data_IF_842781506324
#
_entry.id   IF_842781506324
#
_cell.length_a   1.000
_cell.length_b   1.000
_cell.length_c   1.000
_cell.angle_alpha   90.00
_cell.angle_beta   90.00
_cell.angle_gamma   90.00
#
_symmetry.space_group_name_H-M   'P 1'
#
loop_
_entity.id
_entity.type
_entity.pdbx_description
1 polymer ?
#
# COMPACT_ATOMS: atom_id res chain seq x y z
N UNK A 1 12.77 -16.40 13.29
CA UNK A 1 11.94 -15.55 14.42
C UNK A 1 12.88 -14.61 14.39
N UNK A 2 12.08 -13.54 13.55
CA UNK A 2 12.80 -11.94 13.97
C UNK A 2 12.16 -11.44 15.32
N UNK A 3 12.50 -11.27 16.43
CA UNK A 3 12.27 -9.90 17.15
C UNK A 3 13.28 -9.18 16.32
N UNK A 4 12.50 -7.68 17.32
CA UNK A 4 13.07 -6.37 17.09
C UNK A 4 14.12 -6.38 16.64
N UNK A 5 14.67 -5.37 15.96
CA UNK A 5 16.08 -4.42 15.66
C UNK A 5 16.79 -4.21 16.57
N UNK A 6 16.80 -4.27 18.18
CA UNK A 6 17.90 -4.22 18.53
C UNK A 6 18.87 -4.98 18.79
N UNK A 7 20.36 -4.66 18.30
CA UNK A 7 21.17 -5.59 18.59
C UNK A 7 21.40 -6.93 19.75
N UNK A 8 20.52 -6.46 20.82
CA UNK A 8 20.71 -7.14 22.26
C UNK A 8 19.42 -7.77 21.86
N UNK A 9 18.76 -7.99 21.38
CA UNK A 9 17.28 -8.71 21.05
C UNK A 9 18.13 -10.34 19.92
N UNK A 10 18.38 -9.38 19.22
CA UNK A 10 19.09 -10.45 18.16
C UNK A 10 20.20 -11.39 19.09
N UNK A 11 21.45 -10.77 20.22
CA UNK A 11 22.01 -11.47 20.73
C UNK A 11 21.08 -12.68 22.06
N UNK A 12 19.92 -12.18 22.21
CA UNK A 12 19.54 -12.67 23.07
C UNK A 12 18.61 -13.92 22.38
N UNK A 13 18.53 -13.56 20.96
CA UNK A 13 17.87 -15.17 19.71
C UNK A 13 18.92 -16.00 19.75
N UNK A 14 20.24 -15.84 19.46
CA UNK A 14 21.17 -16.68 19.34
C UNK A 14 21.34 -17.13 20.34
N UNK A 15 21.34 -16.75 21.60
CA UNK A 15 21.55 -17.73 22.90
C UNK A 15 20.79 -18.63 23.20
N UNK A 16 19.70 -18.56 22.74
CA UNK A 16 18.31 -19.52 22.75
C UNK A 16 18.49 -20.77 21.59
N UNK A 17 18.83 -21.27 22.07
CA UNK A 17 18.88 -22.69 21.01
C UNK A 17 17.77 -23.22 20.81
N UNK A 18 16.50 -23.26 20.85
CA UNK A 18 15.18 -23.57 20.68
C UNK A 18 14.43 -22.67 19.68
N UNK A 19 15.61 -21.48 19.20
CA UNK A 19 14.94 -20.51 18.28
C UNK A 19 15.23 -20.74 16.81
N UNK A 20 16.08 -20.86 16.61
CA UNK A 20 16.31 -21.68 15.14
C UNK A 20 17.25 -22.70 15.17
N UNK A 21 16.66 -23.75 14.37
CA UNK A 21 17.68 -24.92 14.07
C UNK A 21 18.19 -24.78 12.25
N UNK A 22 18.99 -25.36 12.37
CA UNK A 22 19.84 -25.68 10.93
C UNK A 22 18.76 -26.31 9.87
N UNK A 23 18.23 -25.29 9.09
CA UNK A 23 17.24 -25.40 7.90
C UNK A 23 15.94 -25.05 8.36
N UNK A 24 15.88 -23.98 9.49
CA UNK A 24 14.78 -22.97 9.88
C UNK A 24 15.25 -21.92 9.10
N UNK A 25 14.02 -20.96 8.51
CA UNK A 25 13.64 -19.80 8.24
C UNK A 25 14.03 -19.09 8.93
N UNK A 26 15.20 -18.33 9.03
CA UNK A 26 15.55 -17.16 10.10
C UNK A 26 15.18 -15.63 9.01
N UNK A 27 13.82 -14.62 9.13
CA UNK A 27 14.50 -13.41 8.35
C UNK A 27 14.90 -12.27 9.13
N UNK A 28 16.01 -11.59 8.79
CA UNK A 28 17.01 -10.72 9.58
C UNK A 28 16.88 -9.38 8.87
N UNK A 29 16.33 -8.42 9.87
CA UNK A 29 16.72 -6.58 9.52
C UNK A 29 17.90 -6.85 9.44
N UNK A 30 18.56 -6.14 8.29
CA UNK A 30 20.09 -5.62 8.49
C UNK A 30 19.98 -4.46 9.80
N UNK A 31 21.19 -5.04 10.88
CA UNK A 31 21.42 -3.71 11.77
C UNK A 31 22.73 -3.88 11.24
N UNK A 32 23.02 -1.77 11.14
CA UNK A 32 24.42 -1.76 10.96
C UNK A 32 25.67 -2.75 11.36
N UNK A 33 25.66 -3.45 12.55
CA UNK A 33 26.55 -3.70 13.41
C UNK A 33 26.62 -5.53 13.53
N UNK A 34 25.22 -6.22 13.00
CA UNK A 34 24.75 -7.61 12.66
C UNK A 34 25.95 -8.20 12.47
N UNK A 35 26.77 -9.05 12.02
CA UNK A 35 27.41 -10.45 11.77
C UNK A 35 25.85 -11.67 11.63
N UNK A 36 25.65 -11.20 10.40
CA UNK A 36 24.11 -11.96 9.91
C UNK A 36 24.12 -13.26 10.08
N UNK A 37 25.67 -13.72 9.28
CA UNK A 37 26.48 -15.34 9.87
C UNK A 37 26.35 -15.54 11.19
N UNK A 38 26.39 -15.24 12.31
CA UNK A 38 26.30 -15.12 13.61
C UNK A 38 24.62 -15.70 14.00
N UNK A 39 23.89 -15.36 13.26
CA UNK A 39 22.62 -14.93 13.46
C UNK A 39 21.97 -16.39 12.96
N UNK A 40 22.68 -16.87 11.75
CA UNK A 40 21.96 -17.78 11.06
C UNK A 40 22.04 -19.38 11.04
N UNK A 41 22.54 -19.12 11.91
CA UNK A 41 23.48 -20.72 12.01
C UNK A 41 23.56 -20.99 14.22
N UNK A 42 22.40 -20.50 15.23
CA UNK A 42 22.85 -20.62 16.68
C UNK A 42 23.92 -21.94 16.91
N UNK A 43 23.52 -23.25 16.28
CA UNK A 43 24.17 -24.16 16.67
C UNK A 43 25.52 -24.21 16.46
N UNK A 44 26.15 -23.54 15.49
CA UNK A 44 27.81 -23.58 14.82
C UNK A 44 28.27 -22.25 14.89
N UNK A 45 28.97 -21.50 15.55
CA UNK A 45 29.12 -20.07 15.30
C UNK A 45 29.91 -19.77 14.09
N UNK A 46 31.17 -20.30 14.53
CA UNK A 46 32.52 -20.73 13.47
C UNK A 46 32.16 -20.91 11.70
N UNK A 47 31.06 -21.41 11.29
CA UNK A 47 30.49 -21.61 10.36
C UNK A 47 29.61 -20.39 10.00
N UNK A 48 28.94 -20.06 10.95
CA UNK A 48 27.92 -19.08 10.89
C UNK A 48 28.43 -17.90 10.47
N UNK A 49 29.88 -17.62 11.16
CA UNK A 49 30.85 -16.18 11.05
C UNK A 49 31.45 -16.22 9.79
N UNK A 50 31.45 -17.71 8.71
CA UNK A 50 31.77 -17.56 7.48
C UNK A 50 30.73 -17.00 6.02
N UNK A 51 29.68 -17.21 6.65
CA UNK A 51 28.24 -16.76 6.10
C UNK A 51 28.12 -15.33 5.94
N UNK A 52 27.62 -14.96 4.28
CA UNK A 52 27.39 -13.49 4.00
C UNK A 52 25.78 -13.61 4.15
N UNK A 53 25.30 -12.55 3.87
CA UNK A 53 23.79 -12.19 3.42
C UNK A 53 23.18 -12.79 2.17
N UNK A 54 24.34 -12.56 1.57
CA UNK A 54 23.92 -12.83 0.20
C UNK A 54 23.66 -14.40 -0.04
N UNK A 55 24.57 -15.04 0.33
CA UNK A 55 24.40 -16.58 0.43
C UNK A 55 23.37 -17.68 1.34
N UNK A 56 22.99 -17.00 2.19
CA UNK A 56 21.80 -17.17 2.56
C UNK A 56 20.48 -17.21 1.95
N UNK A 57 20.42 -16.30 1.41
CA UNK A 57 19.25 -15.65 0.21
C UNK A 57 19.44 -16.69 -0.68
N UNK A 58 20.65 -16.91 -1.12
CA UNK A 58 20.90 -18.01 -2.27
C UNK A 58 20.74 -19.11 -2.64
N UNK A 59 21.18 -19.52 -1.51
CA UNK A 59 20.62 -20.52 -0.71
C UNK A 59 19.16 -21.31 -0.95
N UNK A 60 18.54 -20.14 -0.33
CA UNK A 60 17.14 -20.48 0.00
C UNK A 60 16.06 -19.72 -1.16
N UNK A 61 16.77 -19.25 -1.86
CA UNK A 61 15.88 -18.35 -3.40
C UNK A 61 16.46 -20.30 -4.18
N UNK A 62 17.34 -20.74 -4.56
CA UNK A 62 17.28 -21.94 -5.50
C UNK A 62 17.15 -22.99 -5.02
N UNK A 63 17.01 -23.54 -3.48
CA UNK A 63 16.12 -24.63 -3.34
C UNK A 63 14.71 -24.30 -3.23
N UNK A 64 14.17 -23.50 -3.21
CA UNK A 64 12.56 -23.00 -3.08
C UNK A 64 12.07 -22.29 -3.82
N UNK A 65 12.06 -22.03 -5.48
CA UNK A 65 11.60 -21.01 -6.19
C UNK A 65 10.20 -20.80 -5.73
N UNK A 66 9.18 -21.22 -4.93
CA UNK A 66 8.28 -20.66 -4.13
C UNK A 66 8.00 -19.92 -3.02
N UNK A 67 9.13 -20.41 -2.59
CA UNK A 67 9.69 -19.36 -1.07
C UNK A 67 10.40 -18.24 -1.53
N UNK A 68 10.86 -18.05 -2.69
CA UNK A 68 11.36 -16.85 -2.88
C UNK A 68 10.46 -15.70 -3.83
N UNK A 69 9.21 -16.65 -4.12
CA UNK A 69 8.40 -15.84 -4.50
C UNK A 69 7.53 -15.29 -3.43
N UNK A 70 7.28 -15.23 -2.19
CA UNK A 70 6.86 -14.76 -1.27
C UNK A 70 7.54 -14.05 -0.14
N UNK A 71 9.07 -13.92 -0.74
CA UNK A 71 9.24 -13.01 -0.16
C UNK A 71 10.14 -11.33 -0.76
N UNK A 72 8.73 -11.32 -1.24
CA UNK A 72 8.48 -9.61 -2.41
C UNK A 72 9.69 -9.40 -3.26
N UNK A 73 10.68 -11.03 -3.58
CA UNK A 73 11.04 -10.51 -4.78
C UNK A 73 10.88 -11.11 -5.70
N UNK A 74 10.38 -10.63 -7.01
CA UNK A 74 9.78 -11.07 -7.78
C UNK A 74 10.86 -11.86 -8.40
N UNK A 75 10.41 -13.22 -9.30
CA UNK A 75 11.58 -13.92 -9.83
C UNK A 75 11.41 -13.21 -11.81
N UNK A 76 10.03 -12.80 -11.67
CA UNK A 76 10.27 -11.98 -12.81
C UNK A 76 10.83 -10.36 -12.29
N UNK A 77 12.02 -9.87 -13.14
CA UNK A 77 12.45 -8.56 -13.21
C UNK A 77 11.82 -7.41 -13.25
N UNK A 78 11.32 -6.93 -12.76
CA UNK A 78 10.18 -5.57 -13.48
C UNK A 78 10.49 -5.23 -14.72
N UNK A 79 9.25 -5.42 -15.58
CA UNK A 79 9.42 -5.49 -16.99
C UNK A 79 9.99 -3.88 -16.93
N UNK A 80 10.75 -3.71 -18.37
CA UNK A 80 11.55 -2.78 -18.52
C UNK A 80 11.03 -1.45 -17.49
N UNK A 81 12.59 -0.96 -17.09
CA UNK A 81 12.70 0.30 -16.57
C UNK A 81 11.66 1.00 -16.84
N UNK A 82 10.49 1.73 -16.41
CA UNK A 82 9.86 2.40 -17.34
C UNK A 82 10.23 3.80 -16.39
N UNK A 83 10.10 4.90 -17.86
CA UNK A 83 10.69 6.14 -17.25
C UNK A 83 9.39 6.77 -16.43
N UNK A 84 10.64 7.47 -14.63
CA UNK A 84 9.64 7.72 -13.59
C UNK A 84 8.69 9.10 -14.31
N UNK A 85 7.39 8.98 -13.47
CA UNK A 85 6.61 10.02 -14.42
C UNK A 85 5.99 10.51 -13.07
N UNK A 86 5.56 11.53 -13.52
CA UNK A 86 4.85 12.71 -12.60
C UNK A 86 3.43 12.40 -12.12
N UNK A 87 3.13 12.44 -10.87
CA UNK A 87 1.44 12.20 -10.50
C UNK A 87 1.11 13.52 -10.93
N UNK A 88 -0.35 13.17 -10.82
CA UNK A 88 -1.20 14.45 -10.91
C UNK A 88 -1.23 15.57 -9.79
N UNK A 89 -0.70 15.51 -8.99
CA UNK A 89 -0.44 16.61 -7.57
C UNK A 89 1.06 17.40 -8.34
N UNK A 90 1.79 16.85 -9.01
CA UNK A 90 3.14 17.30 -8.79
C UNK A 90 3.16 18.64 -9.49
N UNK A 91 2.70 19.33 -10.56
CA UNK A 91 2.63 20.61 -10.39
C UNK A 91 2.71 20.91 -8.82
N UNK A 92 1.78 20.85 -8.20
CA UNK A 92 1.55 21.37 -7.02
C UNK A 92 2.82 21.61 -6.06
N UNK A 93 3.02 20.16 -5.72
CA UNK A 93 4.19 19.44 -4.88
C UNK A 93 5.39 20.12 -5.20
N UNK A 94 5.60 20.33 -6.27
CA UNK A 94 7.33 20.37 -7.22
C UNK A 94 7.47 22.31 -6.37
N UNK A 95 6.16 22.58 -6.33
CA UNK A 95 6.32 24.65 -5.84
C UNK A 95 6.43 24.37 -4.73
N UNK A 96 6.35 23.11 -3.60
CA UNK A 96 6.09 23.61 -1.89
C UNK A 96 7.98 22.65 -2.05
N UNK A 97 8.31 21.63 -2.40
CA UNK A 97 9.54 21.06 -2.51
C UNK A 97 10.40 20.71 -3.71
N UNK A 98 11.65 20.71 -3.28
CA UNK A 98 12.65 20.30 -4.44
C UNK A 98 12.86 18.94 -4.58
N UNK A 99 12.47 18.12 -2.63
CA UNK A 99 12.98 16.85 -2.15
C UNK A 99 12.54 15.66 -2.91
N UNK A 100 12.18 14.81 -4.01
CA UNK A 100 11.74 13.95 -4.70
C UNK A 100 12.67 12.74 -4.26
N UNK A 101 11.23 11.68 -4.53
CA UNK A 101 12.15 9.79 -4.36
C UNK A 101 11.33 10.10 -5.71
N UNK A 102 11.88 8.54 -5.96
CA UNK A 102 11.45 7.32 -7.06
C UNK A 102 10.14 6.49 -6.40
N UNK A 103 9.06 6.73 -6.35
CA UNK A 103 8.16 5.59 -5.55
C UNK A 103 7.21 4.98 -6.36
N UNK A 104 7.94 3.68 -7.01
CA UNK A 104 6.61 2.84 -7.73
C UNK A 104 6.74 3.60 -9.31
N UNK A 105 7.93 4.47 -9.91
CA UNK A 105 7.97 4.50 -10.99
C UNK A 105 7.08 6.00 -11.08
N UNK A 106 7.08 6.95 -10.01
CA UNK A 106 6.78 8.00 -9.88
C UNK A 106 7.44 9.07 -9.04
N UNK A 107 7.58 10.45 -9.75
CA UNK A 107 8.11 11.65 -8.35
C UNK A 107 6.95 11.69 -7.20
N UNK A 108 7.55 11.56 -6.33
CA UNK A 108 6.60 11.74 -5.30
C UNK A 108 7.12 12.68 -4.07
N UNK A 109 6.92 13.80 -3.32
CA UNK A 109 7.65 14.25 -2.59
C UNK A 109 7.80 13.37 -1.51
N UNK A 110 9.29 13.41 -0.84
CA UNK A 110 9.71 12.77 0.28
C UNK A 110 9.44 13.52 1.38
N UNK A 111 9.87 14.60 1.43
CA UNK A 111 9.29 15.70 2.48
C UNK A 111 9.21 17.45 1.71
N UNK A 112 8.74 18.01 2.63
CA UNK A 112 8.38 19.59 2.42
C UNK A 112 9.54 19.95 3.03
N UNK A 113 10.53 20.56 2.45
CA UNK A 113 11.99 21.30 2.40
C UNK A 113 11.76 22.81 3.49
N UNK A 114 10.70 23.20 3.65
CA UNK A 114 10.24 24.39 4.60
C UNK A 114 10.40 23.86 5.76
N UNK A 115 9.45 22.81 6.02
CA UNK A 115 8.80 22.28 7.38
C UNK A 115 9.74 21.11 7.98
N UNK A 116 10.15 20.26 7.41
CA UNK A 116 11.42 19.15 7.99
C UNK A 116 10.10 17.59 8.29
N UNK A 117 11.11 16.64 8.49
CA UNK A 117 9.83 15.37 8.69
C UNK A 117 9.38 15.44 10.63
N UNK A 118 9.82 16.33 11.22
CA UNK A 118 9.53 16.74 12.69
C UNK A 118 8.13 17.19 12.47
N UNK A 119 7.90 18.41 11.90
CA UNK A 119 7.07 19.59 11.64
C UNK A 119 5.86 18.63 10.93
N UNK A 120 6.35 18.00 10.22
CA UNK A 120 4.93 17.32 8.78
C UNK A 120 4.79 16.18 10.30
N UNK A 121 5.60 15.74 11.19
CA UNK A 121 5.03 14.60 11.67
C UNK A 121 3.83 15.21 12.54
N UNK A 122 4.65 16.23 13.45
CA UNK A 122 3.42 17.19 14.42
C UNK A 122 2.30 17.34 13.84
N UNK A 123 2.31 18.13 12.53
CA UNK A 123 0.91 18.28 11.99
C UNK A 123 0.07 17.09 11.56
N UNK A 124 0.75 15.78 11.34
CA UNK A 124 -0.05 14.69 11.26
C UNK A 124 -0.52 14.62 12.86
N UNK A 125 -0.26 14.86 14.02
CA UNK A 125 -0.55 14.60 15.22
C UNK A 125 -1.64 15.68 15.56
N UNK A 126 -1.64 16.41 15.45
CA UNK A 126 -2.46 17.79 15.91
C UNK A 126 -3.16 18.44 15.21
N UNK A 127 -2.92 18.60 13.52
CA UNK A 127 -3.81 18.86 12.56
C UNK A 127 -4.11 18.27 11.71
N UNK A 128 -3.57 18.40 10.20
CA UNK A 128 -3.87 17.72 9.17
C UNK A 128 -2.90 17.38 8.26
N UNK A 129 -2.57 16.87 6.93
CA UNK A 129 -1.21 16.67 6.12
C UNK A 129 -1.99 16.29 5.16
N UNK A 130 -1.17 16.34 3.88
CA UNK A 130 -1.52 16.00 2.44
C UNK A 130 -0.15 15.33 2.09
N UNK A 131 -0.85 13.85 1.79
CA UNK A 131 0.62 12.77 1.45
C UNK A 131 -0.04 12.32 -0.21
N UNK A 132 0.81 12.06 -1.21
CA UNK A 132 0.54 12.35 -2.28
C UNK A 132 0.92 10.57 -2.88
N UNK A 133 -0.65 9.94 -2.73
CA UNK A 133 -0.14 8.34 -3.01
C UNK A 133 -0.54 7.95 -4.48
N UNK A 134 0.09 8.54 -5.64
CA UNK A 134 -0.55 8.41 -6.49
C UNK A 134 0.17 7.15 -7.07
N UNK A 135 1.48 6.87 -6.50
CA UNK A 135 2.16 5.62 -6.66
C UNK A 135 1.59 4.45 -6.90
N UNK A 136 0.68 3.69 -5.31
CA UNK A 136 0.33 2.47 -5.37
C UNK A 136 -1.06 2.56 -6.63
N UNK A 137 -0.94 1.22 -6.98
CA UNK A 137 -1.15 0.17 -7.93
C UNK A 137 -2.96 0.14 -7.74
N UNK A 138 -3.48 0.41 -8.81
CA UNK A 138 -4.85 0.30 -8.44
C UNK A 138 -5.66 -0.65 -9.69
N UNK A 139 -6.28 -1.55 -9.39
CA UNK A 139 -6.66 -2.52 -10.52
C UNK A 139 -8.52 -2.30 -10.04
N UNK A 140 -9.10 -2.48 -11.06
CA UNK A 140 -10.37 -3.05 -11.62
C UNK A 140 -10.39 -4.06 -12.11
N UNK A 141 -11.08 -4.66 -10.98
CA UNK A 141 -11.78 -6.28 -11.47
C UNK A 141 -13.51 -6.00 -11.43
N UNK A 142 -13.64 -6.15 -12.97
CA UNK A 142 -15.17 -6.62 -12.93
C UNK A 142 -15.38 -7.75 -13.62
N UNK A 143 -16.78 -8.15 -13.69
CA UNK A 143 -17.33 -9.61 -13.85
C UNK A 143 -18.36 -10.25 -13.12
N UNK A 144 -19.26 -11.03 -13.76
CA UNK A 144 -19.79 -12.39 -12.58
C UNK A 144 -18.63 -12.79 -11.87
N UNK A 145 -17.61 -13.47 -11.98
CA UNK A 145 -16.59 -14.52 -11.38
C UNK A 145 -15.72 -13.08 -10.28
N UNK A 146 -15.91 -11.62 -10.13
CA UNK A 146 -15.20 -11.35 -9.87
C UNK A 146 -15.05 -11.19 -8.10
N UNK A 147 -16.30 -11.49 -7.67
CA UNK A 147 -16.50 -11.76 -5.98
C UNK A 147 -15.51 -13.21 -5.80
N UNK A 148 -15.83 -13.88 -6.59
CA UNK A 148 -15.48 -15.68 -5.98
C UNK A 148 -13.62 -15.57 -6.74
N UNK A 149 -13.14 -14.61 -7.70
CA UNK A 149 -11.73 -14.05 -7.69
C UNK A 149 -11.13 -13.33 -6.07
N UNK A 150 -11.74 -12.24 -6.50
CA UNK A 150 -11.35 -12.01 -4.88
C UNK A 150 -11.17 -12.21 -3.34
N UNK A 151 -12.02 -13.45 -3.28
CA UNK A 151 -12.51 -14.07 -1.97
C UNK A 151 -11.20 -15.64 -2.41
N UNK A 152 -10.71 -15.50 -3.55
CA UNK A 152 -10.29 -17.03 -3.73
C UNK A 152 -8.63 -16.41 -3.58
N UNK A 153 -8.03 -14.98 -4.05
CA UNK A 153 -6.84 -14.47 -4.04
C UNK A 153 -6.65 -13.47 -2.04
N UNK A 154 -7.09 -13.55 -2.19
CA UNK A 154 -7.00 -12.77 -0.49
C UNK A 154 -8.02 -13.55 0.78
N UNK A 155 -6.85 -12.86 2.07
CA UNK A 155 -7.01 -13.51 2.90
C UNK A 155 -8.38 -13.31 3.77
N UNK A 156 -9.34 -12.27 3.48
CA UNK A 156 -10.26 -12.07 3.98
C UNK A 156 -11.60 -12.92 3.45
N UNK A 157 -13.10 -12.84 3.56
CA UNK A 157 -14.02 -13.19 3.13
C UNK A 157 -14.53 -11.77 2.35
N UNK A 158 -14.59 -11.92 1.32
CA UNK A 158 -15.14 -11.04 0.40
C UNK A 158 -16.55 -10.78 0.46
N UNK A 159 -17.25 -12.14 0.17
CA UNK A 159 -18.77 -12.62 0.11
C UNK A 159 -19.42 -11.82 1.00
N UNK A 160 -18.51 -11.32 2.52
CA UNK A 160 -19.20 -10.59 3.53
C UNK A 160 -19.06 -8.61 3.40
N UNK A 161 -18.20 -8.72 1.97
CA UNK A 161 -18.13 -7.39 2.24
C UNK A 161 -19.21 -6.35 1.65
N UNK A 162 -20.05 -5.59 1.70
CA UNK A 162 -20.99 -4.97 1.14
C UNK A 162 -20.67 -3.78 0.22
N UNK A 163 -21.34 -3.59 -0.65
CA UNK A 163 -21.50 -2.29 -1.33
C UNK A 163 -21.39 -1.00 -0.60
N UNK A 164 -19.91 -0.36 -1.24
CA UNK A 164 -19.57 1.08 -0.30
C UNK A 164 -18.70 0.48 1.00
N UNK A 165 -18.01 -0.13 0.90
CA UNK A 165 -17.31 -0.99 1.96
C UNK A 165 -16.06 -1.24 1.50
N UNK A 166 -14.95 -1.50 2.02
CA UNK A 166 -13.79 -1.33 2.09
C UNK A 166 -12.95 -2.62 2.96
N UNK A 167 -11.83 -3.17 2.71
CA UNK A 167 -11.16 -4.04 3.59
C UNK A 167 -9.62 -4.12 3.44
N UNK A 168 -9.00 -4.17 4.11
CA UNK A 168 -7.46 -5.02 4.38
C UNK A 168 -6.87 -5.84 4.71
N UNK A 169 -6.22 -6.41 3.46
CA UNK A 169 -6.14 -7.84 3.08
C UNK A 169 -4.71 -8.04 2.71
N UNK A 170 -4.14 -9.27 2.79
CA UNK A 170 -3.14 -9.78 2.43
C UNK A 170 -3.29 -10.50 1.24
N UNK A 171 -2.48 -10.17 0.06
CA UNK A 171 -2.75 -11.08 -0.86
C UNK A 171 -1.44 -12.03 -1.21
N UNK A 172 -2.53 -13.59 -1.67
CA UNK A 172 -1.28 -14.55 -1.56
C UNK A 172 -0.51 -15.66 -2.50
N UNK A 173 0.12 -16.09 -2.31
CA UNK A 173 0.42 -17.16 -3.51
C UNK A 173 -0.61 -18.39 -2.94
N UNK A 174 -0.53 -19.69 -3.78
CA UNK A 174 -1.32 -21.20 -3.53
C UNK A 174 -0.90 -21.73 -2.43
N UNK A 175 0.54 -21.41 -2.17
CA UNK A 175 1.38 -21.85 -0.85
C UNK A 175 0.89 -21.28 0.22
N UNK A 176 0.10 -20.14 0.28
CA UNK A 176 -0.24 -19.00 1.97
C UNK A 176 0.84 -17.99 1.60
N UNK A 177 1.83 -18.11 1.33
CA UNK A 177 3.37 -17.18 1.53
C UNK A 177 1.87 -15.71 0.86
N UNK A 178 2.22 -14.67 1.78
CA UNK A 178 1.78 -13.16 0.98
C UNK A 178 2.85 -12.50 -0.06
N UNK A 179 2.69 -11.91 -0.72
CA UNK A 179 3.29 -11.43 -1.43
C UNK A 179 3.30 -9.74 -1.80
N UNK A 180 1.63 -9.54 -1.27
CA UNK A 180 1.86 -7.82 -1.43
C UNK A 180 0.32 -7.87 -0.39
N UNK A 181 0.02 -6.78 -0.12
CA UNK A 181 -1.10 -6.48 1.09
C UNK A 181 -2.20 -4.97 0.17
N UNK A 182 -2.47 -5.02 0.64
CA UNK A 182 -3.84 -3.51 0.28
C UNK A 182 -5.04 -3.57 0.63
N UNK A 183 -5.75 -2.95 0.06
CA UNK A 183 -7.58 -2.11 0.42
C UNK A 183 -8.19 -2.73 -0.98
N UNK A 184 -9.16 -3.41 -0.56
CA UNK A 184 -10.22 -3.96 -1.60
C UNK A 184 -11.09 -3.05 -1.46
N UNK A 185 -12.13 -2.06 -2.70
CA UNK A 185 -13.36 -1.64 -2.08
C UNK A 185 -13.46 -2.06 -2.97
N UNK A 186 -15.31 -2.26 -2.86
CA UNK A 186 -16.53 -2.74 -3.31
C UNK A 186 -17.31 -1.72 -3.90
N UNK A 187 -16.89 -1.89 -5.33
CA UNK A 187 -17.74 -0.46 -6.16
C UNK A 187 -18.78 -0.83 -6.30
N UNK A 188 -19.50 -2.10 -6.63
CA UNK A 188 -21.16 -2.67 -7.19
C UNK A 188 -20.92 -4.09 -6.49
N UNK A 189 -22.00 -4.74 -7.38
CA UNK A 189 -22.05 -5.98 -6.92
C UNK A 189 -21.32 -7.07 -7.49
N UNK A 190 -20.32 -6.77 -9.34
CA UNK A 190 -19.85 -7.11 -9.58
C UNK A 190 -18.54 -6.39 -9.84
N UNK A 191 -18.36 -5.30 -9.54
CA UNK A 191 -16.88 -4.12 -9.20
C UNK A 191 -16.09 -3.80 -8.27
N UNK A 192 -14.83 -4.44 -8.41
CA UNK A 192 -14.06 -4.04 -7.00
C UNK A 192 -12.88 -3.31 -7.79
N UNK A 193 -12.07 -2.83 -6.71
CA UNK A 193 -10.65 -1.58 -6.63
C UNK A 193 -9.79 -2.78 -5.84
N UNK A 194 -9.26 -3.23 -6.33
CA UNK A 194 -8.04 -3.59 -5.51
C UNK A 194 -6.67 -2.52 -5.24
N UNK A 195 -6.45 -1.87 -4.22
CA UNK A 195 -5.37 -0.64 -3.97
C UNK A 195 -4.29 -1.53 -3.30
N UNK A 196 -2.65 -1.41 -3.40
CA UNK A 196 -1.61 -2.40 -3.48
C UNK A 196 -0.29 -2.20 -3.32
N UNK A 197 0.40 -2.11 -3.31
CA UNK A 197 1.83 -1.90 -3.82
C UNK A 197 2.43 -2.26 -4.97
N UNK A 198 2.46 -3.41 -5.00
CA UNK A 198 3.19 -4.21 -6.39
C UNK A 198 1.71 -4.32 -7.62
N UNK A 199 3.14 -3.75 -8.71
CA UNK A 199 2.03 -4.71 -10.24
C UNK A 199 1.43 -5.43 -10.59
N UNK A 200 2.81 -6.75 -9.52
CA UNK A 200 2.64 -7.91 -10.04
C UNK A 200 1.29 -8.58 -9.73
N UNK A 201 0.54 -7.76 -8.74
CA UNK A 201 -0.84 -8.08 -8.41
C UNK A 201 -1.67 -8.19 -9.40
N UNK A 202 -1.87 -7.33 -10.67
CA UNK A 202 -2.79 -7.61 -11.76
C UNK A 202 -2.40 -8.36 -12.75
N UNK A 203 -1.01 -8.76 -12.44
CA UNK A 203 -0.70 -9.86 -13.38
C UNK A 203 -0.79 -11.57 -12.66
N UNK A 204 -1.10 -12.06 -11.30
CA UNK A 204 -1.26 -12.60 -10.67
C UNK A 204 -2.74 -13.04 -10.58
N UNK A 205 -3.56 -11.60 -10.31
CA UNK A 205 -5.08 -11.94 -10.67
C UNK A 205 -5.59 -12.44 -11.91
N UNK A 206 -4.77 -11.70 -13.06
CA UNK A 206 -5.27 -12.40 -14.57
C UNK A 206 -4.59 -14.04 -14.76
N UNK A 207 -3.68 -14.64 -13.78
CA UNK A 207 -2.60 -16.11 -14.04
C UNK A 207 -4.17 -16.57 -13.77
N UNK A 208 -4.47 -16.28 -11.53
CA UNK A 208 -5.07 -16.85 -10.96
C UNK A 208 -7.33 -17.07 -11.73
N UNK A 209 -7.52 -15.68 -12.79
CA UNK A 209 -8.27 -15.97 -13.33
C UNK A 209 -8.85 -17.05 -14.49
N UNK A 210 -7.58 -16.91 -14.89
CA UNK A 210 -7.01 -17.72 -16.61
C UNK A 210 -7.23 -19.36 -16.24
N UNK A 211 -6.69 -19.56 -14.55
CA UNK A 211 -6.47 -20.86 -14.63
C UNK A 211 -8.07 -21.83 -13.76
N UNK A 212 -8.83 -20.75 -13.28
CA UNK A 212 -9.53 -20.88 -12.74
C UNK A 212 -11.11 -20.46 -13.52
N UNK A 213 -10.87 -20.41 -14.55
CA UNK A 213 -11.65 -19.85 -16.02
C UNK A 213 -12.72 -18.79 -15.21
N UNK A 214 -12.16 -18.03 -14.73
CA UNK A 214 -13.36 -17.07 -13.80
C UNK A 214 -13.69 -16.02 -14.80
N UNK A 215 -14.40 -15.70 -15.09
CA UNK A 215 -15.48 -14.44 -16.56
C UNK A 215 -15.39 -13.19 -15.58
N UNK A 216 -13.91 -12.46 -15.49
CA UNK A 216 -13.64 -11.03 -15.33
C UNK A 216 -12.80 -10.74 -16.23
N UNK A 217 -12.55 -9.32 -15.80
CA UNK A 217 -11.95 -8.25 -16.69
C UNK A 217 -11.20 -7.25 -15.86
N UNK A 218 -9.91 -7.22 -15.59
CA UNK A 218 -9.16 -6.75 -15.17
C UNK A 218 -7.70 -5.88 -15.36
N UNK A 219 -8.56 -4.59 -15.09
CA UNK A 219 -7.68 -2.93 -15.82
C UNK A 219 -7.02 -3.09 -14.86
N UNK A 220 -5.79 -1.94 -15.22
CA UNK A 220 -4.84 -1.57 -14.80
C UNK A 220 -5.04 -0.12 -14.64
N UNK A 221 -5.90 0.42 -13.49
CA UNK A 221 -6.14 1.85 -13.75
C UNK A 221 -5.39 2.79 -12.83
N UNK A 222 -4.05 2.73 -13.03
CA UNK A 222 -3.13 2.97 -11.52
C UNK A 222 -2.81 4.92 -12.14
N UNK A 223 -2.45 5.13 -13.74
CA UNK A 223 -2.42 6.19 -14.13
C UNK A 223 -3.63 7.21 -14.53
N UNK A 224 -4.73 6.19 -14.41
CA UNK A 224 -6.11 7.10 -14.73
C UNK A 224 -6.81 7.53 -13.17
N UNK A 225 -6.03 7.42 -11.81
CA UNK A 225 -6.86 7.41 -10.99
C UNK A 225 -5.34 8.76 -9.78
N UNK A 226 -5.23 9.34 -9.44
CA UNK A 226 -4.51 10.12 -8.99
C UNK A 226 -5.49 9.68 -7.21
N UNK A 227 -4.22 9.71 -6.06
CA UNK A 227 -4.58 9.59 -4.88
C UNK A 227 -4.11 10.45 -4.30
N UNK A 228 -4.81 11.24 -3.34
CA UNK A 228 -4.24 12.32 -2.23
C UNK A 228 -4.85 11.77 -1.10
N UNK A 229 -3.70 11.71 0.13
CA UNK A 229 -4.06 11.30 1.51
C UNK A 229 -4.43 12.43 2.38
N UNK A 230 -5.35 13.00 2.93
CA UNK A 230 -5.47 13.86 4.13
C UNK A 230 -5.71 13.20 6.02
N UNK A 231 -4.45 13.39 6.37
CA UNK A 231 -4.24 12.58 7.53
C UNK A 231 -4.41 13.75 9.02
N UNK A 232 -4.76 13.10 10.16
CA UNK A 232 -4.57 13.72 11.24
C UNK A 232 -6.43 14.35 11.46
N UNK A 233 -5.94 14.77 12.83
CA UNK A 233 -7.47 14.91 13.95
C UNK A 233 -8.57 16.16 13.01
N UNK A 234 -7.58 17.44 12.09
CA UNK A 234 -8.35 18.40 11.67
C UNK A 234 -8.74 17.59 10.27
N UNK A 235 -8.60 16.96 9.82
CA UNK A 235 -9.13 16.30 8.19
C UNK A 235 -10.69 16.45 7.89
N UNK A 236 -11.62 15.66 9.19
CA UNK A 236 -12.81 15.63 8.90
C UNK A 236 -13.29 16.69 8.67
N UNK A 237 -13.00 18.18 9.60
CA UNK A 237 -13.29 19.23 9.55
C UNK A 237 -13.22 19.79 8.16
N UNK A 238 -11.62 19.69 7.59
CA UNK A 238 -11.52 20.50 6.22
C UNK A 238 -12.32 20.21 5.45
N UNK A 239 -12.58 18.80 5.09
CA UNK A 239 -13.12 18.17 4.01
C UNK A 239 -15.00 17.95 4.32
N UNK A 240 -15.49 18.43 5.55
CA UNK A 240 -16.67 18.52 5.99
C UNK A 240 -17.35 20.07 4.82
N UNK A 241 -16.29 20.92 4.88
CA UNK A 241 -16.58 21.97 4.31
C UNK A 241 -16.29 22.14 2.75
N UNK A 242 -15.43 20.83 1.79
CA UNK A 242 -14.94 21.18 1.00
C UNK A 242 -15.85 20.11 -0.20
N UNK A 243 -16.99 19.03 0.99
CA UNK A 243 -17.16 18.27 -0.28
C UNK A 243 -18.53 18.00 -0.34
N UNK A 244 -19.38 17.86 -1.36
CA UNK A 244 -21.11 17.91 -1.58
C UNK A 244 -20.90 16.09 -1.63
N UNK A 245 -21.58 15.82 -0.63
CA UNK A 245 -22.27 14.09 -1.01
C UNK A 245 -23.93 14.61 -1.91
N UNK A 246 -23.75 13.41 -2.63
CA UNK A 246 -25.93 13.17 -2.85
C UNK A 246 -25.86 13.01 -1.71
N UNK A 247 -27.48 12.69 -1.68
CA UNK A 247 -28.18 12.01 -0.63
C UNK A 247 -27.91 10.63 -0.76
N UNK A 248 -27.66 9.63 -1.64
CA UNK A 248 -27.39 8.89 -1.70
C UNK A 248 -26.00 7.64 -1.09
N UNK A 249 -25.53 8.72 -0.80
CA UNK A 249 -23.50 8.77 -0.25
C UNK A 249 -24.37 9.36 1.12
N UNK A 250 -23.13 8.69 1.98
CA UNK A 250 -22.66 9.01 3.01
C UNK A 250 -22.15 10.57 3.17
N UNK A 251 -22.45 11.14 4.04
CA UNK A 251 -21.86 12.30 4.30
C UNK A 251 -20.59 12.06 5.28
N UNK A 252 -19.62 13.13 4.80
CA UNK A 252 -18.40 13.39 5.47
C UNK A 252 -17.97 12.93 6.85
N UNK A 253 -19.02 13.32 7.13
CA UNK A 253 -19.49 13.08 8.87
C UNK A 253 -20.04 11.78 9.37
N UNK A 254 -21.23 11.32 8.45
CA UNK A 254 -21.18 10.10 8.84
C UNK A 254 -20.55 8.98 8.09
N UNK A 255 -19.61 9.48 7.39
CA UNK A 255 -19.01 8.32 6.65
C UNK A 255 -18.17 7.15 7.44
N UNK A 256 -18.43 5.94 7.28
CA UNK A 256 -17.66 5.01 8.51
C UNK A 256 -16.63 4.58 8.35
N UNK A 257 -15.53 4.19 9.40
CA UNK A 257 -14.31 3.37 9.33
C UNK A 257 -14.38 2.62 8.19
N UNK A 258 -13.43 1.81 7.09
CA UNK A 258 -13.49 1.33 5.66
C UNK A 258 -15.04 1.44 5.39
N UNK A 259 -14.95 2.31 4.64
CA UNK A 259 -16.02 3.01 3.63
C UNK A 259 -15.74 4.32 2.92
N UNK A 260 -16.22 4.41 2.14
CA UNK A 260 -15.92 5.56 1.19
C UNK A 260 -17.37 6.20 0.56
N UNK A 261 -17.64 7.42 0.06
CA UNK A 261 -18.34 7.92 -0.65
C UNK A 261 -18.40 8.32 -2.31
N UNK A 262 -18.98 8.47 -2.72
CA UNK A 262 -18.67 8.53 -4.39
C UNK A 262 -19.58 10.05 -4.03
N UNK A 263 -18.65 11.16 -4.07
CA UNK A 263 -19.00 12.59 -3.93
C UNK A 263 -18.23 13.31 -4.72
N UNK A 264 -18.75 15.30 -4.13
CA UNK A 264 -18.07 15.85 -5.76
C UNK A 264 -17.05 17.04 -4.20
N UNK A 265 -16.69 17.84 -5.43
CA UNK A 265 -16.08 19.59 -4.59
C UNK A 265 -17.35 20.02 -4.88
N UNK A 266 -17.60 20.64 -3.11
CA UNK A 266 -18.64 22.03 -3.21
C UNK A 266 -19.70 21.58 -3.63
N UNK A 267 -20.03 21.40 -4.76
CA UNK A 267 -21.95 21.43 -4.99
C UNK A 267 -22.10 20.25 -6.05
N UNK A 268 -22.83 19.75 -6.76
CA UNK A 268 -23.15 18.63 -7.74
C UNK A 268 -22.81 18.94 -9.03
N UNK A 269 -22.34 19.68 -9.57
CA UNK A 269 -21.75 19.79 -10.36
C UNK A 269 -20.05 20.40 -10.30
N UNK A 270 -19.79 19.90 -9.49
CA UNK A 270 -18.01 20.24 -8.66
C UNK A 270 -17.90 18.37 -9.53
N UNK A 271 -16.44 18.67 -9.13
CA UNK A 271 -15.21 17.53 -9.26
C UNK A 271 -15.45 16.51 -8.98
N UNK A 272 -16.19 15.29 -9.52
CA UNK A 272 -16.12 13.86 -8.74
C UNK A 272 -15.04 13.38 -8.56
N UNK A 273 -14.98 13.27 -7.28
CA UNK A 273 -14.56 11.97 -5.90
C UNK A 273 -15.06 10.95 -5.93
N UNK A 274 -13.93 9.78 -5.01
CA UNK A 274 -14.01 9.04 -4.19
C UNK A 274 -13.75 9.38 -3.08
N UNK A 275 -14.46 9.34 -1.90
CA UNK A 275 -13.37 9.92 -0.65
C UNK A 275 -13.26 8.48 0.15
N UNK A 276 -12.58 8.02 0.61
CA UNK A 276 -12.62 6.84 1.64
C UNK A 276 -11.96 7.49 3.29
N UNK A 277 -12.55 6.61 4.13
CA UNK A 277 -12.15 6.86 5.03
C UNK A 277 -11.26 5.93 5.86
N UNK A 278 -10.27 5.78 4.87
CA UNK A 278 -8.92 5.30 5.20
C UNK A 278 -7.13 5.81 5.36
N UNK A 279 -6.70 5.06 5.67
CA UNK A 279 -5.05 5.95 6.33
C UNK A 279 -4.25 4.86 6.33
N UNK A 280 -2.99 5.23 7.18
CA UNK A 280 -2.07 4.39 7.29
C UNK A 280 -1.01 5.10 8.51
N UNK A 281 -1.76 6.22 8.96
CA UNK A 281 -0.41 6.92 9.65
C UNK A 281 -1.49 7.28 11.38
N UNK A 282 -2.31 5.90 11.28
CA UNK A 282 -3.07 5.56 12.83
C UNK A 282 -3.90 7.28 13.28
N UNK A 283 -4.03 7.76 12.65
CA UNK A 283 -4.31 8.77 12.91
C UNK A 283 -6.01 9.00 12.14
N UNK A 284 -7.42 10.11 13.07
CA UNK A 284 -7.97 9.92 11.25
C UNK A 284 -7.60 10.67 10.44
N UNK A 285 -8.29 10.33 9.24
CA UNK A 285 -7.73 10.43 7.83
C UNK A 285 -9.00 9.40 6.93
N UNK A 286 -8.67 10.20 5.54
CA UNK A 286 -9.54 10.06 4.31
C UNK A 286 -8.50 10.02 3.56
N UNK A 287 -8.62 9.38 2.40
CA UNK A 287 -8.12 9.11 1.36
C UNK A 287 -8.94 9.63 -0.14
N UNK A 288 -8.69 10.86 -0.69
CA UNK A 288 -9.12 11.15 -1.82
C UNK A 288 -8.91 10.96 -3.42
N UNK A 289 -9.67 10.06 -4.27
CA UNK A 289 -9.64 9.54 -5.35
C UNK A 289 -10.14 10.71 -6.54
N UNK A 290 -9.37 10.92 -7.28
CA UNK A 290 -9.78 11.91 -8.52
C UNK A 290 -9.16 11.35 -9.99
N UNK A 291 -9.73 12.25 -11.13
CA UNK A 291 -8.71 12.04 -12.26
C UNK A 291 -7.86 12.55 -12.38
N UNK A 292 -6.50 12.54 -12.76
CA UNK A 292 -5.24 13.16 -13.07
C UNK A 292 -5.81 14.42 -13.13
N UNK A 293 -6.50 14.82 -14.82
CA UNK A 293 -6.55 15.99 -15.10
C UNK A 293 -7.32 17.14 -14.17
N UNK A 294 -7.94 16.69 -12.66
CA UNK A 294 -8.38 17.46 -11.67
C UNK A 294 -7.98 17.61 -10.43
N UNK A 295 -6.63 17.12 -10.51
CA UNK A 295 -5.51 16.80 -8.99
C UNK A 295 -5.15 17.84 -8.67
N UNK A 296 -5.17 18.81 -9.70
CA UNK A 296 -4.76 20.32 -9.35
C UNK A 296 -5.59 21.03 -8.64
N UNK A 297 -6.70 21.14 -9.01
CA UNK A 297 -7.67 21.97 -8.65
C UNK A 297 -8.21 21.26 -6.86
N UNK A 298 -8.26 19.82 -7.03
CA UNK A 298 -8.48 19.28 -5.85
C UNK A 298 -7.43 19.39 -4.91
N UNK A 299 -6.15 19.53 -5.27
CA UNK A 299 -4.79 20.04 -3.87
C UNK A 299 -5.36 21.38 -3.83
N UNK A 300 -5.68 22.27 -4.61
CA UNK A 300 -5.92 23.88 -4.20
C UNK A 300 -6.97 23.57 -3.24
N UNK A 301 -7.96 23.16 -3.89
CA UNK A 301 -9.32 23.22 -2.88
C UNK A 301 -8.69 22.74 -1.45
N UNK A 302 -8.44 21.66 -1.47
CA UNK A 302 -7.68 21.07 0.01
C UNK A 302 -6.79 21.90 0.95
N UNK A 303 -6.00 22.61 -0.28
CA UNK A 303 -4.90 24.07 0.38
C UNK A 303 -5.82 25.07 1.21
N UNK A 304 -7.07 25.34 0.07
CA UNK A 304 -7.75 26.38 0.48
C UNK A 304 -8.69 26.34 2.08
N UNK A 305 -9.23 25.03 2.38
CA UNK A 305 -10.07 24.66 3.39
C UNK A 305 -9.57 24.23 4.39
N UNK A 306 -8.10 23.92 4.49
CA UNK A 306 -6.93 23.34 5.18
C UNK A 306 -6.54 24.51 6.08
N UNK A 307 -6.75 26.35 5.44
CA UNK A 307 -6.14 27.37 6.07
C UNK A 307 -6.48 27.42 7.33
#
# INVERSE_FOLDING_TARGET
CIRDSSATGLNSVISDESFARPGDYVMFRALKDLTIGTTACPSDIDACNSWNPTDIFVRTYDKKKEFSKSFAFRMKTDSEKKLTRNSGFYERTSKLTRNFIDARGFWLPNDYTKHGVVEEYNACRENAVLIDLSSLRKFEIIGPDAEELMNYTLTRNIKKLAVGQIVYSAMCYENGMMFDDGTLFRLSETGFRWICGDEYAGEWLKEVAQKKKFKVNIKNSTDQISNVSIQGPKSREILKKMIFAPPTQPAIDELEWFRFSICRVEELQGIPLIVSRTGYTGELGYEIWCHPKDAPKVWDKLMEYGK
#
